data_IF_422674082086
#
_entry.id   IF_422674082086
#
_cell.length_a   1.000
_cell.length_b   1.000
_cell.length_c   1.000
_cell.angle_alpha   90.00
_cell.angle_beta   90.00
_cell.angle_gamma   90.00
#
_symmetry.space_group_name_H-M   'P 1'
#
loop_
_entity.id
_entity.type
_entity.pdbx_description
1 polymer ?
#
# COMPACT_ATOMS: atom_id res chain seq x y z
N UNK A 1 -4.78 19.68 9.27
CA UNK A 1 -3.81 20.75 9.27
C UNK A 1 -3.65 22.12 8.34
N UNK A 2 -3.46 23.12 8.68
CA UNK A 2 -3.54 24.77 8.14
C UNK A 2 -2.46 24.44 7.63
N UNK A 3 -0.92 24.21 7.77
CA UNK A 3 0.50 24.44 7.58
C UNK A 3 0.99 23.38 7.29
N UNK A 4 1.46 23.29 5.72
CA UNK A 4 1.96 21.77 5.48
C UNK A 4 3.06 21.05 6.09
N UNK A 5 4.02 22.20 6.98
CA UNK A 5 4.90 22.06 7.43
C UNK A 5 4.67 21.45 8.94
N UNK A 6 3.61 21.76 9.93
CA UNK A 6 2.78 21.42 10.95
C UNK A 6 2.90 19.74 10.63
N UNK A 7 2.32 19.61 9.71
CA UNK A 7 1.63 18.05 8.87
C UNK A 7 3.02 17.66 8.83
N UNK A 8 3.65 17.74 8.06
CA UNK A 8 5.48 16.89 7.96
C UNK A 8 5.99 16.72 9.17
N UNK A 9 5.58 17.44 9.84
CA UNK A 9 6.09 17.19 11.44
C UNK A 9 5.73 16.36 12.36
N UNK A 10 4.05 16.31 12.24
CA UNK A 10 3.47 15.33 12.75
C UNK A 10 3.30 13.85 12.04
N UNK A 11 3.75 13.99 10.50
CA UNK A 11 3.78 12.62 10.06
C UNK A 11 5.06 11.97 10.61
N UNK A 12 5.62 12.75 10.46
CA UNK A 12 7.49 12.15 10.58
C UNK A 12 7.70 11.35 12.34
N UNK A 13 6.89 12.49 13.21
CA UNK A 13 7.18 12.11 14.69
C UNK A 13 5.80 10.75 14.43
N UNK A 14 5.01 10.50 14.09
CA UNK A 14 4.44 9.17 14.07
C UNK A 14 4.77 8.16 13.87
N UNK A 15 5.35 8.72 11.95
CA UNK A 15 6.52 7.53 11.48
C UNK A 15 7.31 7.31 12.83
N UNK A 16 8.46 7.91 13.24
CA UNK A 16 9.46 7.37 14.26
C UNK A 16 8.89 6.76 15.74
N UNK A 17 7.67 7.50 16.10
CA UNK A 17 7.12 6.60 17.43
C UNK A 17 6.94 4.67 17.42
N UNK A 18 6.77 4.58 15.61
CA UNK A 18 6.07 3.06 15.47
C UNK A 18 7.34 2.43 14.63
N UNK A 19 8.04 2.94 14.16
CA UNK A 19 9.54 2.44 13.41
C UNK A 19 10.59 2.82 13.78
N UNK A 20 10.83 1.52 14.29
CA UNK A 20 12.46 1.31 15.06
C UNK A 20 13.71 1.64 13.67
N UNK A 21 14.74 2.32 13.53
CA UNK A 21 15.63 2.29 12.32
C UNK A 21 15.49 0.79 11.78
N UNK A 22 16.00 -0.11 12.33
CA UNK A 22 16.18 -1.69 11.77
C UNK A 22 15.16 -2.60 11.55
N UNK A 23 13.74 -1.63 11.59
CA UNK A 23 12.53 -2.06 10.93
C UNK A 23 12.36 -1.93 9.36
N UNK A 24 11.87 -2.89 8.91
CA UNK A 24 11.65 -2.91 7.49
C UNK A 24 10.12 -2.84 7.06
N UNK A 25 9.99 -1.75 5.79
CA UNK A 25 9.01 -0.86 5.54
C UNK A 25 9.03 -0.40 4.24
N UNK A 26 7.71 -1.19 3.98
CA UNK A 26 7.24 -0.97 2.37
C UNK A 26 6.10 0.08 2.59
N UNK A 27 6.85 0.89 1.64
CA UNK A 27 5.92 2.17 1.03
C UNK A 27 5.00 1.99 0.09
N UNK A 28 4.29 2.12 0.13
CA UNK A 28 3.00 1.60 -1.44
C UNK A 28 2.85 2.84 -2.21
N UNK A 29 3.73 3.55 -2.33
CA UNK A 29 3.93 4.97 -3.55
C UNK A 29 3.29 5.88 -2.91
N UNK A 30 3.94 7.36 -4.35
CA UNK A 30 3.38 8.34 -4.01
C UNK A 30 3.90 9.21 -2.02
N UNK A 31 4.95 8.64 -2.49
CA UNK A 31 5.69 9.09 -0.94
C UNK A 31 5.97 10.98 -1.01
N UNK A 32 6.39 11.15 -2.19
CA UNK A 32 6.15 12.90 -1.89
C UNK A 32 6.27 13.39 -3.50
N UNK A 33 4.89 14.47 -3.31
CA UNK A 33 4.78 15.39 -4.58
C UNK A 33 5.20 16.23 -4.60
N UNK A 34 6.44 16.84 -4.03
CA UNK A 34 7.18 18.10 -4.27
C UNK A 34 8.80 17.68 -4.25
N UNK A 35 9.58 18.37 -4.62
CA UNK A 35 10.92 17.66 -4.29
C UNK A 35 11.62 18.65 -3.07
N UNK A 36 11.18 19.53 -2.50
CA UNK A 36 11.49 19.97 -1.09
C UNK A 36 10.73 18.84 -0.35
N UNK A 37 10.08 18.18 -0.65
CA UNK A 37 9.62 16.89 0.54
C UNK A 37 11.01 15.93 0.46
N UNK A 38 11.76 15.76 -0.53
CA UNK A 38 12.75 14.37 -0.74
C UNK A 38 13.39 14.59 0.61
N UNK A 39 13.60 15.93 1.16
CA UNK A 39 14.41 15.74 1.98
C UNK A 39 14.01 15.33 3.45
N UNK A 40 12.67 15.10 3.79
CA UNK A 40 12.14 14.98 4.99
C UNK A 40 12.14 13.19 4.68
N UNK A 41 11.88 12.27 3.83
CA UNK A 41 12.22 10.95 3.62
C UNK A 41 13.33 10.26 4.75
N UNK A 42 14.66 11.21 4.83
CA UNK A 42 15.80 10.84 5.24
C UNK A 42 15.18 11.25 7.30
N UNK A 43 14.79 11.93 7.49
CA UNK A 43 14.07 11.94 8.63
C UNK A 43 13.32 10.71 9.37
N UNK A 44 12.59 9.54 8.50
CA UNK A 44 11.99 8.29 8.77
C UNK A 44 12.98 7.10 9.05
N UNK A 45 12.78 6.74 10.03
CA UNK A 45 13.09 5.61 10.85
C UNK A 45 12.76 4.22 9.44
N UNK A 46 14.19 3.19 9.52
CA UNK A 46 13.50 1.80 9.27
C UNK A 46 14.41 1.55 7.95
N UNK A 47 14.71 0.09 7.50
CA UNK A 47 15.14 -0.07 6.27
C UNK A 47 13.70 -0.13 4.75
N UNK A 48 13.51 0.43 4.57
CA UNK A 48 12.22 1.60 3.76
C UNK A 48 12.80 0.84 2.04
N UNK A 49 11.20 0.08 1.38
CA UNK A 49 11.54 -0.43 0.57
C UNK A 49 10.21 0.55 -0.39
N UNK A 50 10.41 1.19 -1.48
CA UNK A 50 9.12 2.16 -2.40
C UNK A 50 8.49 1.23 -2.98
N UNK A 51 7.56 1.22 -3.25
CA UNK A 51 7.06 0.36 -4.03
C UNK A 51 6.34 1.93 -4.54
N UNK A 52 6.86 1.94 -6.74
CA UNK A 52 6.40 3.27 -6.96
C UNK A 52 5.19 3.54 -6.79
N UNK A 53 4.46 4.84 -6.94
CA UNK A 53 3.20 5.35 -6.70
C UNK A 53 3.11 6.16 -8.20
N UNK A 54 2.05 6.35 -8.60
CA UNK A 54 1.78 7.30 -10.35
C UNK A 54 2.54 8.96 -9.90
N UNK A 55 2.45 9.14 -8.20
CA UNK A 55 3.04 10.62 -7.87
C UNK A 55 4.50 10.24 -7.91
N UNK A 56 5.38 9.49 -7.63
CA UNK A 56 6.77 8.96 -7.37
C UNK A 56 7.32 9.88 -8.73
N UNK A 57 7.61 11.06 -9.13
CA UNK A 57 7.56 11.14 -10.46
C UNK A 57 9.41 11.69 -10.63
N UNK A 58 10.09 11.68 -9.48
CA UNK A 58 11.63 11.81 -9.82
C UNK A 58 12.46 11.00 -9.98
N UNK A 59 13.54 11.03 -10.17
CA UNK A 59 14.29 10.15 -10.60
C UNK A 59 14.77 8.71 -9.77
N UNK A 60 14.95 7.76 -10.50
CA UNK A 60 15.36 6.39 -9.64
C UNK A 60 16.71 6.60 -8.80
N UNK A 61 17.54 7.13 -9.26
CA UNK A 61 18.65 7.78 -8.61
C UNK A 61 18.58 8.90 -7.01
N UNK A 62 17.58 9.58 -7.35
CA UNK A 62 16.96 10.32 -6.39
C UNK A 62 16.19 9.78 -4.75
N UNK A 63 15.29 8.45 -5.79
CA UNK A 63 14.98 8.01 -4.68
C UNK A 63 15.58 6.84 -3.55
N UNK A 64 17.21 6.36 -4.31
CA UNK A 64 17.60 5.18 -3.85
C UNK A 64 18.62 6.27 -3.08
N UNK A 65 18.39 7.38 -2.71
CA UNK A 65 19.31 8.29 -1.47
C UNK A 65 18.16 7.95 -0.08
N UNK A 66 17.18 7.28 -0.16
CA UNK A 66 16.53 7.18 0.91
C UNK A 66 15.93 5.97 1.10
N UNK A 67 15.80 5.08 -0.23
CA UNK A 67 14.98 4.19 0.18
C UNK A 67 16.18 2.49 -0.26
N UNK A 68 16.31 1.42 -0.08
CA UNK A 68 17.12 0.54 -0.32
C UNK A 68 16.86 0.36 -1.51
N UNK A 69 15.68 0.17 -1.76
CA UNK A 69 15.01 -0.94 -3.16
C UNK A 69 13.78 -0.09 -3.10
N UNK A 70 13.69 0.17 -4.86
CA UNK A 70 12.69 0.86 -5.53
C UNK A 70 12.11 -0.43 -6.21
N UNK A 71 10.85 -0.97 -6.15
CA UNK A 71 10.10 -2.05 -7.11
C UNK A 71 8.78 -1.32 -7.66
N UNK A 72 7.74 -2.27 -8.31
CA UNK A 72 6.77 -2.05 -9.21
C UNK A 72 5.78 -2.58 -7.74
N UNK A 73 6.19 -3.62 -7.58
CA UNK A 73 5.20 -4.27 -6.57
C UNK A 73 5.80 -5.24 -5.98
N UNK A 74 5.23 -5.85 -4.95
CA UNK A 74 5.96 -6.79 -4.33
C UNK A 74 5.47 -8.01 -3.84
N UNK A 75 5.84 -9.18 -3.38
CA UNK A 75 4.61 -10.46 -3.01
C UNK A 75 5.46 -10.99 -1.92
N UNK A 76 4.55 -11.12 -0.76
CA UNK A 76 5.01 -11.92 0.41
C UNK A 76 3.79 -12.62 1.03
N UNK A 77 4.13 -13.59 1.42
CA UNK A 77 3.37 -14.59 2.46
C UNK A 77 1.76 -14.77 1.38
N UNK A 78 1.96 -14.74 -0.31
CA UNK A 78 0.61 -15.39 -0.85
C UNK A 78 -0.24 -14.12 -1.16
N UNK A 79 0.26 -12.58 -0.81
CA UNK A 79 -0.36 -11.56 -0.82
C UNK A 79 0.35 -10.29 -1.95
N UNK A 80 0.01 -9.61 -2.68
CA UNK A 80 0.53 -8.87 -3.62
C UNK A 80 0.39 -7.52 -2.90
N UNK A 81 1.57 -7.09 -2.52
CA UNK A 81 1.34 -5.48 -2.55
C UNK A 81 2.18 -4.61 -3.91
N UNK A 82 1.17 -3.65 -4.05
CA UNK A 82 0.94 -2.51 -5.44
C UNK A 82 0.72 -1.12 -4.62
N UNK A 83 1.00 -0.01 -5.67
CA UNK A 83 0.77 1.21 -5.03
C UNK A 83 -0.95 1.36 -6.04
N UNK A 84 -1.34 0.95 -6.91
CA UNK A 84 -2.92 0.74 -7.64
C UNK A 84 -3.22 -0.33 -7.28
N UNK A 85 -4.43 -0.89 -6.67
CA UNK A 85 -5.13 -2.05 -6.91
C UNK A 85 -5.01 -2.72 -8.25
N UNK A 86 -4.72 -3.95 -8.37
CA UNK A 86 -4.14 -4.91 -9.66
C UNK A 86 -5.66 -5.49 -9.75
N UNK A 87 -5.59 -5.65 -11.30
CA UNK A 87 -6.73 -6.43 -11.78
C UNK A 87 -6.91 -7.61 -10.78
N UNK A 88 -8.38 -7.85 -10.86
CA UNK A 88 -8.88 -9.02 -10.03
C UNK A 88 -8.37 -10.55 -10.62
N UNK A 89 -8.38 -10.52 -12.20
CA UNK A 89 -7.65 -11.63 -12.64
C UNK A 89 -6.12 -11.88 -12.39
N UNK A 90 -5.33 -10.97 -11.45
CA UNK A 90 -4.17 -10.82 -11.38
C UNK A 90 -4.36 -11.69 -9.71
N UNK A 91 -5.65 -11.73 -9.02
CA UNK A 91 -5.33 -12.44 -7.72
C UNK A 91 -5.41 -13.90 -7.31
N UNK A 92 -5.64 -14.43 -8.91
CA UNK A 92 -5.89 -15.81 -8.92
C UNK A 92 -4.40 -17.06 -8.51
N UNK A 93 -3.62 -16.20 -8.07
CA UNK A 93 -2.05 -16.18 -7.41
C UNK A 93 -2.06 -15.48 -6.05
N UNK A 94 -2.57 -14.91 -5.47
CA UNK A 94 -2.56 -14.06 -3.87
C UNK A 94 -3.94 -14.10 -3.99
N UNK A 95 -4.03 -14.28 -2.53
CA UNK A 95 -4.92 -14.05 -2.15
C UNK A 95 -5.86 -12.87 -1.75
N UNK A 96 -4.48 -11.42 -1.38
CA UNK A 96 -5.26 -10.33 -1.53
C UNK A 96 -4.36 -9.34 -1.87
N UNK A 97 -5.17 -8.00 -2.79
CA UNK A 97 -4.01 -6.91 -2.62
C UNK A 97 -4.02 -5.91 -1.81
N UNK A 98 -2.75 -5.60 -0.87
CA UNK A 98 -2.94 -4.70 -0.29
C UNK A 98 -1.83 -3.77 -1.00
N UNK A 99 -2.99 -2.35 -0.50
CA UNK A 99 -2.93 -1.40 -1.73
C UNK A 99 -2.93 -0.02 -1.03
N UNK A 100 -2.41 1.01 -1.80
CA UNK A 100 -2.68 2.70 -1.58
C UNK A 100 -3.22 3.11 -2.64
N UNK A 101 -3.20 4.43 -3.13
CA UNK A 101 -3.39 5.54 -4.18
C UNK A 101 -5.08 6.00 -4.07
N UNK A 102 -6.13 5.36 -3.83
CA UNK A 102 -7.43 5.32 -3.22
C UNK A 102 -8.00 6.18 -1.95
N UNK A 103 -6.99 6.75 -1.46
CA UNK A 103 -7.34 7.64 -0.13
C UNK A 103 -8.69 6.72 0.79
N UNK A 104 -9.64 7.43 0.64
CA UNK A 104 -10.43 6.99 1.91
C UNK A 104 -11.28 6.03 1.16
N UNK A 105 -10.83 5.51 -0.27
CA UNK A 105 -12.28 4.73 -0.85
C UNK A 105 -11.64 3.32 -1.37
N UNK A 106 -12.48 2.50 -1.22
CA UNK A 106 -12.50 0.80 -0.91
C UNK A 106 -12.94 0.14 -2.27
N UNK A 107 -12.37 -0.73 -2.71
CA UNK A 107 -12.44 -1.51 -4.17
C UNK A 107 -14.02 -2.01 -3.51
N UNK A 108 -14.73 -2.11 -4.38
CA UNK A 108 -16.28 -2.61 -4.69
C UNK A 108 -16.18 -3.95 -5.30
N UNK A 109 -16.88 -4.70 -5.00
CA UNK A 109 -17.41 -6.15 -5.95
C UNK A 109 -18.40 -5.96 -7.00
N UNK A 110 -17.13 -6.14 -8.28
CA UNK A 110 -18.23 -6.23 -9.77
C UNK A 110 -19.44 -7.37 -9.71
N UNK A 111 -20.13 -6.79 -10.21
CA UNK A 111 -21.81 -7.52 -10.23
C UNK A 111 -21.99 -7.82 -11.09
N UNK A 112 -21.21 -7.17 -12.68
CA UNK A 112 -21.56 -7.46 -13.66
C UNK A 112 -21.40 -6.56 -14.75
N UNK A 113 -21.49 -6.93 -16.03
CA UNK A 113 -21.21 -5.70 -16.99
C UNK A 113 -22.58 -5.08 -17.82
N UNK A 114 -22.80 -3.90 -18.16
CA UNK A 114 -23.41 -3.34 -18.77
C UNK A 114 -23.70 -3.81 -20.43
N UNK A 115 -24.61 -4.52 -20.92
CA UNK A 115 -24.37 -4.86 -21.90
C UNK A 115 -24.41 -4.15 -23.07
N UNK A 116 -24.93 -2.73 -22.83
CA UNK A 116 -24.57 -1.87 -24.01
C UNK A 116 -23.63 -0.91 -23.92
N UNK A 117 -23.26 -0.53 -23.00
CA UNK A 117 -21.98 0.39 -22.85
C UNK A 117 -20.72 -0.36 -22.81
N UNK A 118 -20.63 -1.34 -21.69
CA UNK A 118 -19.25 -2.54 -22.06
C UNK A 118 -18.73 -2.16 -20.52
N UNK A 119 -19.42 -1.00 -19.62
CA UNK A 119 -18.91 -0.49 -18.22
C UNK A 119 -19.43 -1.70 -17.53
N UNK A 120 -18.14 -2.08 -16.32
CA UNK A 120 -18.40 -2.27 -15.14
C UNK A 120 -19.18 -1.79 -13.85
N UNK A 121 -20.20 -2.72 -14.14
CA UNK A 121 -21.03 -2.31 -12.76
C UNK A 121 -20.88 -3.01 -11.39
N UNK A 122 -20.98 -1.98 -10.70
CA UNK A 122 -20.41 -2.45 -8.95
C UNK A 122 -21.42 -2.76 -8.15
N UNK A 123 -21.34 -3.55 -7.04
CA UNK A 123 -22.20 -3.50 -5.96
C UNK A 123 -21.61 -2.59 -4.79
N UNK A 124 -23.08 -1.96 -3.68
CA UNK A 124 -22.41 -1.46 -2.65
C UNK A 124 -21.31 -2.30 -1.83
N UNK A 125 -21.32 -3.83 -1.81
CA UNK A 125 -20.26 -4.43 -0.84
C UNK A 125 -18.62 -4.72 -1.22
N UNK A 126 -17.84 -3.98 -0.05
CA UNK A 126 -16.82 -4.24 -0.32
C UNK A 126 -16.25 -5.38 -1.24
N UNK A 127 -14.88 -4.96 -1.92
CA UNK A 127 -14.46 -6.41 -1.96
C UNK A 127 -13.35 -7.31 -0.86
N UNK A 128 -13.28 -7.83 -0.25
CA UNK A 128 -12.33 -8.06 1.08
C UNK A 128 -10.99 -9.00 0.13
N UNK A 129 -11.09 -8.96 -0.69
CA UNK A 129 -9.53 -8.99 -1.43
C UNK A 129 -8.74 -8.14 -1.45
N UNK A 130 -9.39 -6.66 -1.25
CA UNK A 130 -8.74 -5.53 -1.63
C UNK A 130 -8.16 -4.99 -0.68
N UNK A 131 -7.39 -4.57 0.34
CA UNK A 131 -7.01 -4.18 1.52
C UNK A 131 -6.34 -2.79 1.12
N UNK A 132 -6.41 -1.77 1.70
CA UNK A 132 -6.41 -0.34 1.17
C UNK A 132 -5.45 0.33 2.36
N UNK A 133 -4.39 0.54 2.90
CA UNK A 133 -3.52 1.35 3.47
C UNK A 133 -3.27 2.75 3.23
N UNK A 134 -3.74 3.48 2.66
CA UNK A 134 -3.81 4.87 2.46
C UNK A 134 -3.72 5.06 3.83
N UNK A 135 -2.68 6.44 4.02
CA UNK A 135 -2.50 7.16 5.33
C UNK A 135 -3.64 7.45 5.81
N UNK A 136 -4.94 7.79 5.46
CA UNK A 136 -6.15 8.37 5.78
C UNK A 136 -7.15 7.50 6.15
N UNK A 137 -6.48 5.95 5.84
CA UNK A 137 -7.51 4.62 6.54
C UNK A 137 -6.57 4.39 7.74
N UNK A 138 -5.30 4.90 8.28
CA UNK A 138 -4.41 4.38 9.47
C UNK A 138 -4.15 5.18 10.56
N UNK A 139 -4.72 4.81 12.32
CA UNK A 139 -4.68 5.44 13.16
C UNK A 139 -3.42 6.27 13.13
N UNK A 140 -3.66 8.08 13.12
CA UNK A 140 -2.65 8.92 13.47
C UNK A 140 -1.90 8.90 12.65
N UNK A 141 -1.94 8.57 11.31
CA UNK A 141 -1.31 8.77 10.16
C UNK A 141 -0.04 7.92 10.11
N UNK A 142 0.20 7.29 11.00
CA UNK A 142 1.22 6.10 11.11
C UNK A 142 1.35 5.08 10.23
N UNK A 143 2.31 4.26 9.87
CA UNK A 143 2.57 2.62 9.49
C UNK A 143 1.92 2.47 10.33
N UNK A 144 1.56 1.10 10.11
CA UNK A 144 0.74 0.08 10.54
C UNK A 144 1.74 -1.00 10.46
N UNK A 145 1.68 -1.85 11.68
CA UNK A 145 2.11 -2.88 12.00
C UNK A 145 1.53 -4.43 10.77
N UNK A 146 2.30 -5.36 10.42
CA UNK A 146 1.98 -5.97 9.17
C UNK A 146 1.07 -6.88 10.05
N UNK A 147 1.32 -7.31 11.00
CA UNK A 147 0.51 -8.30 12.11
C UNK A 147 -0.63 -7.81 11.97
N UNK A 148 -0.97 -6.37 11.65
CA UNK A 148 -2.47 -5.53 11.90
C UNK A 148 -3.02 -5.61 11.26
N UNK A 149 -1.91 -5.86 9.96
CA UNK A 149 -2.69 -5.66 8.82
C UNK A 149 -3.51 -6.96 8.43
N UNK A 150 -2.87 -7.96 8.68
CA UNK A 150 -3.59 -9.34 8.47
C UNK A 150 -4.57 -10.02 9.21
N UNK A 151 -4.60 -8.62 10.04
CA UNK A 151 -5.68 -9.14 11.90
C UNK A 151 -6.94 -7.94 10.66
N UNK A 152 -6.81 -7.07 10.21
CA UNK A 152 -7.85 -6.30 9.22
C UNK A 152 -7.95 -7.37 8.04
N UNK A 153 -7.64 -7.69 7.46
CA UNK A 153 -7.92 -8.79 6.29
C UNK A 153 -9.00 -10.09 6.50
N UNK A 154 -8.56 -10.18 7.78
CA UNK A 154 -8.75 -11.84 8.45
C UNK A 154 -10.53 -11.26 8.97
N UNK A 155 -10.23 -10.03 9.33
CA UNK A 155 -11.97 -9.21 10.45
C UNK A 155 -12.68 -9.24 9.27
N UNK A 156 -12.11 -8.67 7.57
CA UNK A 156 -12.79 -8.10 6.81
C UNK A 156 -13.33 -9.18 5.65
N UNK A 157 -12.75 -10.51 5.92
CA UNK A 157 -13.56 -11.40 5.71
C UNK A 157 -12.25 -11.76 3.81
N UNK A 158 -11.13 -11.26 3.99
CA UNK A 158 -10.26 -11.38 3.29
C UNK A 158 -9.28 -12.96 3.46
N UNK A 159 -8.92 -13.50 2.32
CA UNK A 159 -8.26 -14.47 2.55
C UNK A 159 -6.48 -14.72 2.85
N UNK A 160 -6.27 -14.43 3.87
CA UNK A 160 -4.32 -14.84 4.24
C UNK A 160 -4.51 -16.36 3.71
N UNK A 161 -3.61 -16.13 2.12
CA UNK A 161 -3.31 -18.04 2.18
C UNK A 161 -2.13 -17.79 2.49
N UNK A 162 -2.04 -18.27 3.34
CA UNK A 162 -0.76 -19.59 3.42
C UNK A 162 -1.35 -20.41 3.03
N UNK A 163 -0.76 -20.73 1.66
CA UNK A 163 -0.87 -22.02 1.06
C UNK A 163 0.28 -23.18 1.92
N UNK A 164 0.30 -23.40 2.67
CA UNK A 164 1.27 -24.14 2.90
C UNK A 164 1.59 -25.50 1.82
N UNK A 165 2.91 -25.19 1.23
CA UNK A 165 3.91 -26.35 0.77
C UNK A 165 2.67 -26.94 -0.71
N UNK A 166 2.71 -26.38 -2.00
CA UNK A 166 2.47 -27.63 -3.05
C UNK A 166 2.06 -25.90 -3.86
N UNK A 167 2.65 -25.16 -4.30
CA UNK A 167 2.76 -24.45 -5.50
C UNK A 167 3.78 -25.10 -6.72
N UNK A 168 3.87 -25.32 -7.62
CA UNK A 168 4.63 -25.85 -8.86
C UNK A 168 5.90 -24.91 -8.40
N UNK A 169 7.32 -25.81 -8.11
CA UNK A 169 8.37 -25.49 -8.43
C UNK A 169 8.58 -24.78 -9.74
N UNK A 170 8.78 -23.31 -10.13
CA UNK A 170 9.81 -23.21 -11.11
C UNK A 170 11.28 -23.07 -10.63
#
# INVERSE_FOLDING_TARGET
>A
WDDPAEMDEAMVKAWNERVKPTDKVYHLGDAVINRKALATLRRLNGDKVLIRGNHDIFRDDEYRMYFRELRAYHVMNGMILSHIPVHEASLGRFGVNIHGHLHANRVKKARGVDARTGEVLYSDEIDPRYHNVCVETLPDFAPILFEDVIKRIQEEGGLVGFRNGNGPTM
#
